data_IF_170715976611
#
_entry.id   IF_170715976611
#
_cell.length_a   1.000
_cell.length_b   1.000
_cell.length_c   1.000
_cell.angle_alpha   90.00
_cell.angle_beta   90.00
_cell.angle_gamma   90.00
#
_symmetry.space_group_name_H-M   'P 1'
#
loop_
_entity.id
_entity.type
_entity.pdbx_description
1 polymer ?
#
# COMPACT_ATOMS: atom_id res chain seq x y z
N UNK A 1 -1.42 11.30 -36.68
CA UNK A 1 -2.36 10.48 -36.55
C UNK A 1 -2.95 11.18 -34.69
N UNK A 2 -3.30 12.04 -34.48
CA UNK A 2 -3.56 12.78 -32.87
C UNK A 2 -4.39 11.62 -32.57
N UNK A 3 -3.94 10.83 -31.56
CA UNK A 3 -5.95 10.15 -31.27
C UNK A 3 -5.99 11.08 -30.43
N UNK A 4 -7.80 11.57 -30.77
CA UNK A 4 -8.68 11.81 -29.85
C UNK A 4 -8.80 11.72 -28.46
N UNK A 5 -8.15 12.84 -27.48
CA UNK A 5 -8.02 12.84 -25.99
C UNK A 5 -9.56 12.22 -25.55
N UNK A 6 -9.82 11.42 -24.99
CA UNK A 6 -11.45 11.45 -24.56
C UNK A 6 -11.51 12.42 -23.13
N UNK A 7 -12.37 13.35 -23.20
CA UNK A 7 -13.22 14.27 -22.53
C UNK A 7 -13.38 13.84 -20.71
N UNK A 8 -12.64 14.44 -20.03
CA UNK A 8 -13.44 13.96 -18.43
C UNK A 8 -14.77 14.57 -17.83
N UNK A 9 -15.61 13.75 -17.74
CA UNK A 9 -15.79 12.98 -16.55
C UNK A 9 -15.87 11.56 -16.40
N UNK A 10 -16.55 11.11 -15.48
CA UNK A 10 -16.13 10.07 -14.79
C UNK A 10 -17.77 8.85 -15.27
N UNK A 11 -18.33 9.54 -16.32
CA UNK A 11 -19.59 8.89 -16.56
C UNK A 11 -19.05 8.52 -18.11
N UNK A 12 -17.19 8.70 -18.94
CA UNK A 12 -16.77 8.10 -20.02
C UNK A 12 -16.25 6.85 -20.10
N UNK A 13 -15.44 6.31 -19.25
CA UNK A 13 -15.08 5.15 -18.80
C UNK A 13 -15.29 4.20 -19.41
N UNK A 14 -16.89 4.34 -19.46
CA UNK A 14 -17.79 2.84 -19.68
C UNK A 14 -17.79 3.20 -21.64
N UNK A 15 -18.06 4.44 -22.00
CA UNK A 15 -17.93 4.97 -23.71
C UNK A 15 -16.69 5.00 -24.26
N UNK A 16 -15.44 5.13 -24.10
CA UNK A 16 -13.99 4.59 -24.06
C UNK A 16 -14.03 3.28 -24.44
N UNK A 17 -14.94 2.51 -23.49
CA UNK A 17 -14.15 0.86 -23.12
C UNK A 17 -15.07 0.39 -24.69
N UNK A 18 -16.69 0.72 -24.68
CA UNK A 18 -17.42 0.52 -25.74
C UNK A 18 -16.71 1.17 -27.66
N UNK A 19 -16.08 2.11 -27.39
CA UNK A 19 -15.25 2.68 -28.12
C UNK A 19 -13.98 1.67 -29.13
N UNK A 20 -14.10 0.81 -27.93
CA UNK A 20 -12.47 -0.08 -27.72
C UNK A 20 -11.38 0.97 -27.77
N UNK A 21 -11.69 1.80 -27.12
CA UNK A 21 -10.24 2.46 -26.82
C UNK A 21 -10.02 2.54 -25.48
N UNK A 22 -8.65 2.43 -25.05
CA UNK A 22 -8.17 2.58 -23.76
C UNK A 22 -8.33 3.77 -23.11
N UNK A 23 -9.26 3.68 -21.75
CA UNK A 23 -9.06 4.57 -20.78
C UNK A 23 -8.21 5.24 -20.54
N UNK A 24 -7.68 6.61 -19.88
CA UNK A 24 -6.75 7.11 -19.65
C UNK A 24 -6.21 6.77 -17.99
N UNK A 25 -4.98 6.11 -17.70
CA UNK A 25 -4.91 5.53 -16.26
C UNK A 25 -4.25 6.94 -15.18
N UNK A 26 -4.49 6.44 -14.09
CA UNK A 26 -4.32 7.34 -13.07
C UNK A 26 -2.91 7.34 -12.31
N UNK A 27 -2.27 8.01 -12.13
CA UNK A 27 -1.04 8.61 -11.62
C UNK A 27 -0.77 9.22 -10.21
N UNK A 28 -0.71 8.91 -9.18
CA UNK A 28 -0.01 9.64 -8.01
C UNK A 28 1.44 9.03 -7.44
N UNK A 29 1.90 9.49 -6.08
CA UNK A 29 3.18 9.47 -5.42
C UNK A 29 2.77 9.27 -4.10
N UNK A 30 3.50 8.30 -3.62
CA UNK A 30 3.95 8.40 -2.13
C UNK A 30 4.60 8.24 -1.47
N UNK A 31 4.93 8.93 0.02
CA UNK A 31 3.73 9.60 0.53
C UNK A 31 2.70 10.83 -0.20
N UNK A 32 3.41 11.70 -1.02
CA UNK A 32 3.22 12.95 -2.15
C UNK A 32 4.15 13.35 -3.38
N UNK A 33 3.73 13.92 -3.43
CA UNK A 33 4.37 15.11 -5.05
C UNK A 33 5.25 15.96 -4.70
N UNK A 34 5.16 16.59 -2.66
CA UNK A 34 5.97 17.24 -2.58
C UNK A 34 6.54 16.86 -1.09
N UNK A 35 8.35 16.62 -1.33
CA UNK A 35 9.14 15.99 -0.31
C UNK A 35 10.45 16.23 0.08
N UNK A 36 10.56 16.64 1.02
CA UNK A 36 11.96 16.74 1.72
C UNK A 36 13.11 16.21 0.65
N UNK A 37 14.20 16.81 0.32
CA UNK A 37 15.11 15.81 0.27
C UNK A 37 15.33 14.42 0.67
N UNK A 38 15.75 13.38 0.06
CA UNK A 38 16.39 12.19 0.89
C UNK A 38 15.19 11.30 1.18
N UNK A 39 13.81 11.88 1.15
CA UNK A 39 12.59 10.89 1.39
C UNK A 39 12.37 10.15 0.40
N UNK A 40 12.76 8.60 0.29
CA UNK A 40 12.09 7.74 -0.89
C UNK A 40 10.47 7.77 -1.20
N UNK A 41 10.36 7.77 -2.58
CA UNK A 41 9.25 8.57 -3.28
C UNK A 41 8.80 6.83 -4.42
N UNK A 42 7.05 6.65 -4.24
CA UNK A 42 6.97 5.59 -5.45
C UNK A 42 5.75 6.37 -6.20
N UNK A 43 6.16 5.93 -7.57
CA UNK A 43 5.20 6.51 -8.18
C UNK A 43 4.48 5.36 -8.39
N UNK A 44 2.81 5.46 -8.38
CA UNK A 44 1.94 4.54 -8.21
C UNK A 44 1.22 4.72 -9.96
N UNK A 45 0.79 3.92 -10.48
CA UNK A 45 -0.17 3.77 -11.73
C UNK A 45 -1.26 3.01 -11.69
N UNK A 46 -2.40 3.27 -12.14
CA UNK A 46 -3.74 2.58 -11.70
C UNK A 46 -4.55 2.70 -13.31
N UNK A 47 -4.87 1.44 -13.82
CA UNK A 47 -6.02 1.26 -15.30
C UNK A 47 -7.12 1.09 -14.77
N UNK A 48 -8.25 1.04 -15.43
CA UNK A 48 -9.37 1.11 -15.26
C UNK A 48 -9.44 -0.32 -15.53
N UNK A 49 -8.33 -1.11 -16.23
CA UNK A 49 -8.38 -2.23 -16.82
C UNK A 49 -7.55 -3.22 -16.50
N UNK A 50 -7.53 -4.61 -16.55
CA UNK A 50 -6.08 -5.25 -17.01
C UNK A 50 -5.19 -4.50 -17.40
N UNK A 51 -3.53 -4.60 -17.53
CA UNK A 51 -2.92 -4.24 -18.21
C UNK A 51 -1.25 -5.50 -18.75
N UNK A 52 -0.83 -5.40 -19.63
CA UNK A 52 -0.13 -6.24 -20.05
C UNK A 52 1.34 -5.97 -19.45
N UNK A 53 1.50 -4.29 -19.67
CA UNK A 53 2.69 -3.96 -19.21
C UNK A 53 2.17 -2.14 -19.05
N UNK A 54 3.05 -1.78 -17.96
CA UNK A 54 2.84 -0.08 -17.83
C UNK A 54 4.12 0.41 -18.17
N UNK A 55 4.10 1.81 -18.24
CA UNK A 55 5.46 2.56 -18.68
C UNK A 55 5.49 4.15 -17.94
N UNK A 56 6.40 4.33 -17.10
CA UNK A 56 6.32 5.49 -16.80
C UNK A 56 7.57 6.33 -17.40
N UNK A 57 7.19 7.05 -17.77
CA UNK A 57 7.98 8.54 -18.55
C UNK A 57 8.56 9.89 -17.56
N UNK A 58 9.38 10.28 -17.56
CA UNK A 58 10.14 11.75 -17.13
C UNK A 58 10.32 12.29 -18.01
N UNK A 59 9.86 13.46 -18.20
CA UNK A 59 9.86 14.77 -19.36
C UNK A 59 9.25 13.95 -20.47
N UNK A 60 8.34 12.85 -20.59
CA UNK A 60 8.48 12.80 -21.88
C UNK A 60 9.54 11.50 -22.57
N UNK A 61 10.22 11.10 -21.47
CA UNK A 61 11.35 10.57 -21.66
C UNK A 61 11.11 9.12 -20.98
N UNK A 62 11.00 8.13 -21.78
CA UNK A 62 10.81 6.42 -21.24
C UNK A 62 12.01 6.14 -20.32
N UNK A 63 11.44 6.36 -18.96
CA UNK A 63 12.25 5.31 -17.81
C UNK A 63 12.14 4.04 -17.78
N UNK A 64 11.17 3.50 -17.20
CA UNK A 64 11.47 2.15 -16.91
C UNK A 64 9.56 1.76 -17.53
N UNK A 65 9.70 -0.06 -17.80
CA UNK A 65 7.91 -0.41 -18.16
C UNK A 65 8.37 -1.45 -17.01
N UNK A 66 7.13 -1.87 -16.20
CA UNK A 66 6.82 -2.36 -15.21
C UNK A 66 5.27 -3.84 -16.11
N UNK A 67 6.32 -4.60 -16.40
CA UNK A 67 5.04 -6.10 -16.81
C UNK A 67 4.71 -6.42 -15.72
N UNK A 68 3.36 -7.01 -16.22
CA UNK A 68 2.10 -7.34 -15.48
C UNK A 68 2.93 -8.55 -14.41
N UNK A 69 3.11 -8.67 -13.69
CA UNK A 69 3.88 -9.79 -12.57
C UNK A 69 2.86 -9.60 -11.47
N UNK A 70 2.34 -8.73 -10.80
CA UNK A 70 1.48 -8.74 -9.72
C UNK A 70 0.10 -9.69 -9.26
N UNK A 71 -0.02 -9.48 -8.55
CA UNK A 71 -1.15 -10.08 -7.33
C UNK A 71 -2.58 -8.84 -8.11
N UNK A 72 -2.09 -7.36 -8.51
CA UNK A 72 -3.18 -6.76 -8.93
C UNK A 72 -3.00 -6.28 -10.17
N UNK A 73 -4.07 -7.10 -10.96
CA UNK A 73 -3.98 -6.79 -12.92
C UNK A 73 -4.06 -5.02 -13.08
N UNK A 74 -5.03 -4.59 -11.88
CA UNK A 74 -4.83 -2.94 -12.54
C UNK A 74 -3.82 -2.35 -12.12
N UNK A 75 -2.75 -2.08 -10.98
CA UNK A 75 -1.69 -1.41 -10.37
C UNK A 75 -0.39 -1.68 -10.53
N UNK A 76 0.51 -0.61 -10.90
CA UNK A 76 2.46 -1.06 -10.72
C UNK A 76 2.79 0.00 -10.02
N UNK A 77 3.31 -0.41 -9.32
CA UNK A 77 4.14 0.56 -8.49
C UNK A 77 5.94 0.80 -8.83
N UNK A 78 6.42 2.55 -8.73
CA UNK A 78 7.50 2.37 -9.15
C UNK A 78 8.44 2.99 -8.30
N UNK A 79 9.01 2.36 -8.23
CA UNK A 79 10.19 2.98 -6.83
C UNK A 79 11.28 3.36 -7.32
N UNK A 80 11.22 4.88 -7.47
CA UNK A 80 12.17 5.90 -7.83
C UNK A 80 13.44 6.09 -6.73
N UNK A 81 13.52 5.43 -5.47
CA UNK A 81 14.51 5.72 -4.62
C UNK A 81 14.00 6.88 -3.92
N UNK A 82 15.12 7.77 -3.18
CA UNK A 82 15.18 9.08 -2.59
C UNK A 82 15.18 10.16 -3.75
N UNK A 83 13.99 11.27 -3.33
CA UNK A 83 13.77 12.50 -3.79
C UNK A 83 15.67 13.16 -3.76
N UNK A 84 15.90 13.74 -5.15
CA UNK A 84 17.03 14.26 -5.52
C UNK A 84 16.90 15.25 -6.52
N UNK A 85 17.93 15.89 -6.93
CA UNK A 85 17.77 16.83 -8.25
C UNK A 85 17.34 15.70 -8.88
N UNK A 86 18.04 14.72 -9.40
CA UNK A 86 17.36 13.23 -10.43
C UNK A 86 16.38 12.76 -10.15
N UNK A 87 15.86 13.16 -9.73
CA UNK A 87 14.05 12.36 -9.27
C UNK A 87 12.76 14.14 -9.26
N UNK A 88 13.53 14.57 -8.67
CA UNK A 88 12.65 15.59 -9.30
C UNK A 88 12.07 15.86 -10.69
N UNK A 89 10.91 15.91 -11.43
CA UNK A 89 10.27 16.49 -12.64
C UNK A 89 9.06 16.00 -12.99
N UNK A 90 8.74 15.88 -14.17
CA UNK A 90 7.12 15.60 -14.56
C UNK A 90 7.27 14.28 -15.22
N UNK A 91 5.94 13.34 -14.35
CA UNK A 91 6.13 12.01 -14.38
C UNK A 91 4.49 11.78 -15.55
N UNK A 92 4.57 11.02 -16.27
CA UNK A 92 3.33 10.30 -16.86
C UNK A 92 3.61 8.74 -16.91
N UNK A 93 2.56 8.11 -16.95
CA UNK A 93 1.82 6.90 -16.78
C UNK A 93 1.50 6.08 -18.38
N UNK A 94 1.50 5.42 -18.71
CA UNK A 94 0.22 4.62 -19.95
C UNK A 94 0.83 3.31 -19.69
N UNK A 95 -0.53 2.67 -20.10
CA UNK A 95 -0.37 1.43 -20.04
C UNK A 95 -0.70 0.49 -21.61
N UNK A 96 -0.57 -0.58 -21.58
CA UNK A 96 -0.65 -1.47 -22.68
C UNK A 96 -1.24 -2.70 -22.74
N UNK A 97 -2.46 -2.78 -23.72
CA UNK A 97 -3.10 -4.29 -23.36
C UNK A 97 -3.15 -4.51 -24.86
N UNK A 98 -2.79 -5.90 -25.43
CA UNK A 98 -2.55 -6.60 -26.54
C UNK A 98 -1.69 -6.02 -27.61
N UNK A 99 -0.58 -4.76 -27.30
CA UNK A 99 -0.14 -4.19 -28.14
C UNK A 99 -0.79 -2.97 -28.31
N UNK A 100 -1.95 -2.58 -27.67
CA UNK A 100 -2.24 -0.70 -28.14
C UNK A 100 -2.38 -0.44 -26.58
N UNK A 101 -1.58 0.95 -26.84
CA UNK A 101 -1.29 1.80 -25.86
C UNK A 101 -2.65 2.64 -25.44
N UNK A 102 -2.87 3.22 -24.15
CA UNK A 102 -3.53 4.13 -23.54
C UNK A 102 -3.02 5.40 -24.08
N UNK A 103 -4.00 6.45 -23.37
CA UNK A 103 -3.55 8.00 -23.88
C UNK A 103 -2.14 8.05 -22.61
N UNK A 104 -1.53 8.91 -22.47
CA UNK A 104 -0.60 8.98 -21.03
C UNK A 104 -1.98 10.05 -20.22
N UNK A 105 -1.53 9.36 -18.67
CA UNK A 105 -1.79 9.79 -18.20
C UNK A 105 -1.83 12.00 -17.60
N UNK A 106 -2.36 11.96 -16.74
CA UNK A 106 -2.21 13.61 -15.94
C UNK A 106 -0.67 13.68 -15.48
N UNK A 107 -0.39 15.03 -15.36
CA UNK A 107 1.37 14.92 -14.87
C UNK A 107 0.98 14.88 -13.69
N UNK A 108 1.94 14.00 -13.02
CA UNK A 108 2.62 14.48 -12.03
C UNK A 108 3.62 14.83 -11.91
N UNK A 109 3.62 16.00 -11.01
CA UNK A 109 5.23 16.90 -10.44
C UNK A 109 5.69 16.35 -9.50
N UNK A 110 6.76 16.07 -9.18
CA UNK A 110 7.82 15.44 -8.15
C UNK A 110 8.21 16.70 -7.78
N UNK A 111 8.25 17.76 -6.87
CA UNK A 111 9.20 18.73 -6.41
C UNK A 111 9.73 18.61 -4.87
N UNK A 112 10.95 19.10 -5.12
CA UNK A 112 11.43 19.19 -3.85
C UNK A 112 11.15 20.51 -2.58
N UNK A 113 10.98 20.68 -1.37
CA UNK A 113 10.07 21.34 -0.21
C UNK A 113 11.79 21.86 -0.23
N UNK A 114 11.53 23.41 -1.01
CA UNK A 114 12.65 24.30 -0.49
C UNK A 114 12.56 24.56 0.88
N UNK A 115 13.18 24.16 1.95
CA UNK A 115 13.77 24.92 3.64
C UNK A 115 13.80 26.52 3.25
N UNK A 116 12.55 27.14 2.43
CA UNK A 116 12.94 29.05 3.07
C UNK A 116 11.38 29.35 3.18
N UNK A 117 11.05 30.36 4.54
CA UNK A 117 9.77 30.75 4.79
C UNK A 117 8.31 30.13 4.90
N UNK A 118 8.57 29.28 6.09
CA UNK A 118 7.81 30.44 7.56
C UNK A 118 8.26 30.21 8.96
N UNK A 119 9.07 31.17 9.20
CA UNK A 119 9.48 31.68 10.60
C UNK A 119 8.43 31.61 11.54
N UNK A 120 7.68 30.16 12.23
CA UNK A 120 6.95 30.02 13.07
C UNK A 120 7.69 28.97 14.02
N UNK A 121 7.88 28.51 14.82
CA UNK A 121 8.74 27.83 15.77
C UNK A 121 7.74 26.56 15.81
N UNK A 122 8.24 25.23 15.14
CA UNK A 122 8.29 24.20 15.51
C UNK A 122 9.66 23.13 14.79
N UNK A 123 10.31 22.65 15.43
CA UNK A 123 11.62 22.24 15.73
C UNK A 123 11.60 21.13 14.64
N UNK A 124 12.60 20.93 13.48
CA UNK A 124 12.72 19.75 12.61
C UNK A 124 12.57 18.32 12.69
N UNK A 125 12.91 18.11 13.79
CA UNK A 125 12.35 16.60 14.50
C UNK A 125 10.79 16.44 14.79
N UNK A 126 9.74 17.38 14.66
CA UNK A 126 8.38 17.00 14.62
C UNK A 126 7.83 16.79 12.85
N UNK A 127 8.36 17.24 11.89
CA UNK A 127 7.91 16.78 10.25
C UNK A 127 8.42 15.39 10.00
N UNK A 128 9.39 15.10 10.10
CA UNK A 128 9.89 13.90 10.15
C UNK A 128 9.18 12.83 11.20
N UNK A 129 8.89 12.86 12.34
CA UNK A 129 7.98 12.71 12.79
C UNK A 129 6.65 12.64 12.96
N UNK A 130 5.99 13.69 11.94
CA UNK A 130 4.68 13.81 11.68
C UNK A 130 4.63 12.55 10.48
N UNK A 131 5.17 12.60 9.31
CA UNK A 131 5.30 11.52 8.63
C UNK A 131 5.61 9.83 8.67
N UNK A 132 6.62 9.88 9.45
CA UNK A 132 6.97 8.49 9.99
C UNK A 132 6.08 8.18 11.20
N UNK A 133 5.52 9.09 11.79
CA UNK A 133 4.27 8.66 12.96
C UNK A 133 2.84 8.33 12.39
N UNK A 134 2.31 9.18 11.28
CA UNK A 134 0.96 8.45 10.79
C UNK A 134 0.99 7.08 10.59
N UNK A 135 2.16 6.65 9.38
CA UNK A 135 2.31 5.25 8.73
C UNK A 135 2.69 4.69 10.34
N UNK A 136 3.54 4.58 10.98
CA UNK A 136 3.52 3.45 12.03
C UNK A 136 2.48 2.92 12.83
N UNK A 137 1.75 4.36 12.90
CA UNK A 137 0.68 4.08 14.02
C UNK A 137 -0.66 3.16 13.61
N UNK A 138 -0.78 3.20 12.09
CA UNK A 138 -1.80 2.00 11.46
C UNK A 138 -1.49 0.62 11.31
N UNK A 139 0.09 0.37 11.30
CA UNK A 139 0.88 -0.88 11.12
C UNK A 139 1.20 -1.39 12.59
N UNK A 140 1.05 -0.80 13.56
CA UNK A 140 1.29 -1.03 14.80
C UNK A 140 -0.18 -1.52 15.41
N UNK A 141 -1.02 -0.80 14.97
CA UNK A 141 -2.65 -1.32 15.46
C UNK A 141 -3.13 -2.69 14.72
N UNK A 142 -2.46 -3.33 13.79
CA UNK A 142 -3.17 -4.38 13.23
C UNK A 142 -2.38 -5.45 13.71
N UNK A 143 -0.79 -4.67 14.14
CA UNK A 143 0.43 -5.92 14.49
C UNK A 143 -0.12 -6.33 15.88
N UNK A 144 -0.31 -5.34 16.68
CA UNK A 144 -0.50 -5.76 17.92
C UNK A 144 -2.54 -6.17 18.24
N UNK A 145 -3.27 -6.10 17.30
CA UNK A 145 -4.59 -6.83 17.24
C UNK A 145 -4.35 -8.47 17.04
N UNK A 146 -3.46 -8.43 15.93
CA UNK A 146 -2.81 -10.12 15.42
C UNK A 146 -1.98 -11.00 16.47
N UNK A 147 -1.41 -10.16 17.55
CA UNK A 147 -0.22 -10.53 18.41
C UNK A 147 -1.50 -11.00 19.76
N UNK A 148 -2.65 -9.96 20.16
CA UNK A 148 -3.41 -10.44 20.74
C UNK A 148 -4.20 -11.90 20.55
N UNK A 149 -4.74 -11.99 19.18
CA UNK A 149 -5.38 -13.14 18.84
C UNK A 149 -4.88 -14.15 19.01
N UNK A 150 -3.25 -14.32 18.40
CA UNK A 150 -2.60 -16.03 18.99
C UNK A 150 -2.54 -15.82 20.46
N UNK A 151 -2.12 -15.26 20.99
CA UNK A 151 -2.23 -15.32 22.86
C UNK A 151 -3.33 -15.50 23.33
N UNK A 152 -4.51 -15.37 22.94
CA UNK A 152 -5.71 -15.52 23.73
C UNK A 152 -5.83 -17.28 23.07
N UNK A 153 -5.62 -17.72 21.58
CA UNK A 153 -5.51 -19.32 20.72
C UNK A 153 -4.51 -19.92 21.50
N UNK A 154 -3.31 -19.44 22.16
CA UNK A 154 -2.52 -19.97 23.00
C UNK A 154 -2.98 -20.06 24.40
N UNK A 155 -3.18 -19.21 25.29
CA UNK A 155 -3.90 -19.30 25.97
C UNK A 155 -4.96 -20.20 26.37
N UNK A 156 -6.61 -20.80 25.27
CA UNK A 156 -7.18 -21.77 25.44
C UNK A 156 -6.59 -23.15 25.37
N UNK A 157 -5.63 -23.11 24.04
CA UNK A 157 -5.06 -24.59 24.02
C UNK A 157 -4.66 -25.36 25.64
N UNK A 158 -3.38 -24.36 26.21
CA UNK A 158 -2.61 -24.42 27.40
C UNK A 158 -3.98 -24.94 28.37
N UNK A 159 -4.63 -23.86 28.38
CA UNK A 159 -5.59 -23.79 29.78
C UNK A 159 -6.35 -25.06 29.63
N UNK A 160 -6.84 -25.79 28.03
CA UNK A 160 -7.71 -27.28 27.73
C UNK A 160 -6.25 -28.03 27.95
N UNK A 161 -5.52 -28.10 28.00
CA UNK A 161 -4.48 -29.01 28.21
C UNK A 161 -4.37 -29.34 29.71
N UNK A 162 -4.16 -28.17 30.90
CA UNK A 162 -3.99 -27.73 31.64
C UNK A 162 -5.25 -28.28 32.75
N UNK A 163 -6.52 -28.25 31.78
CA UNK A 163 -7.62 -28.62 32.88
C UNK A 163 -8.06 -29.87 32.04
N UNK A 164 -7.66 -30.71 31.09
CA UNK A 164 -7.69 -32.26 31.06
C UNK A 164 -6.94 -32.58 31.85
N UNK A 165 -5.43 -32.34 32.23
CA UNK A 165 -4.58 -33.40 32.66
C UNK A 165 -5.09 -33.07 34.62
N UNK A 166 -5.53 -32.06 34.67
CA UNK A 166 -6.19 -32.08 36.04
C UNK A 166 -7.40 -32.72 36.73
N UNK A 167 -8.46 -32.83 35.60
CA UNK A 167 -9.55 -33.72 35.40
C UNK A 167 -9.07 -35.14 35.37
N UNK A 168 -7.99 -35.79 34.64
CA UNK A 168 -6.82 -36.94 35.00
C UNK A 168 -6.79 -37.19 36.22
N UNK A 169 -5.97 -36.40 37.08
CA UNK A 169 -5.39 -36.66 38.38
C UNK A 169 -6.06 -36.34 39.36
N UNK A 170 -7.69 -35.54 39.25
CA UNK A 170 -9.03 -35.77 40.13
C UNK A 170 -9.41 -37.38 39.82
N UNK A 171 -9.82 -37.47 39.09
CA UNK A 171 -10.27 -39.39 38.70
C UNK A 171 -9.45 -40.48 39.17
N UNK A 172 -8.00 -40.00 39.74
CA UNK A 172 -7.02 -41.12 40.47
C UNK A 172 -7.44 -41.23 42.21
N UNK A 173 -7.79 -40.06 42.44
CA UNK A 173 -7.60 -39.85 43.98
C UNK A 173 -9.17 -40.37 44.58
N UNK A 174 -9.11 -41.44 44.71
CA UNK A 174 -10.10 -42.02 45.32
C UNK A 174 -9.27 -43.09 46.67
N UNK A 175 -9.37 -42.22 47.68
CA UNK A 175 -8.72 -43.13 48.86
C UNK A 175 -10.12 -43.50 49.20
N UNK A 176 -10.39 -45.26 49.76
CA UNK A 176 -10.71 -45.58 50.13
C UNK A 176 -11.36 -45.39 51.30
N UNK A 177 -12.70 -45.98 52.31
CA UNK A 177 -12.81 -46.23 53.36
C UNK A 177 -12.35 -45.50 54.55
N UNK A 178 -13.53 -44.74 55.21
CA UNK A 178 -13.52 -44.99 56.94
C UNK A 178 -15.11 -45.04 57.26
N UNK A 179 -15.46 -46.71 57.73
CA UNK A 179 -16.78 -46.97 58.64
C UNK A 179 -16.48 -46.63 60.08
N UNK A 180 -17.23 -45.99 60.59
CA UNK A 180 -17.95 -45.35 62.04
C UNK A 180 -19.26 -45.14 62.31
N UNK A 181 -19.99 -45.98 62.94
CA UNK A 181 -19.77 -46.89 63.99
C UNK A 181 -21.18 -46.73 65.02
N UNK A 182 -21.79 -47.65 65.35
CA UNK A 182 -23.39 -48.32 65.94
C UNK A 182 -22.81 -49.87 66.07
#
# INVERSE_FOLDING_TARGET
>A
MKGEECPHPVHRILLCSLLGHLARPYIFAEPGNVLPRGIPVVIMCKSPAGFDRFRLEKEDLRIIDAINSSSSKTEARFYLGRVNKDTVGRYRCLYEIKNIWSPRSETLVLEVIREDITQASTPISEVTQVFTTQSYKVWNGVTMALAGVVLLVLGAIIGEAWYSHRKSTDSSRTPGGHNQGD
#
